data_IF_529311068449
#
_entry.id   IF_529311068449
#
_cell.length_a   1.000
_cell.length_b   1.000
_cell.length_c   1.000
_cell.angle_alpha   90.00
_cell.angle_beta   90.00
_cell.angle_gamma   90.00
#
_symmetry.space_group_name_H-M   'P 1'
#
loop_
_entity.id
_entity.type
_entity.pdbx_description
1 polymer ?
#
# COMPACT_ATOMS: atom_id res chain seq x y z
N UNK A 1 18.00 33.79 15.58
CA UNK A 1 16.75 33.21 14.51
C UNK A 1 15.63 34.50 15.34
N UNK A 2 15.09 35.08 15.05
CA UNK A 2 13.89 36.16 15.59
C UNK A 2 12.58 35.07 15.91
N UNK A 3 12.97 35.04 17.67
CA UNK A 3 11.86 34.42 18.13
C UNK A 3 10.37 34.42 17.58
N UNK A 4 10.11 35.27 16.76
CA UNK A 4 8.70 36.01 16.44
C UNK A 4 8.28 35.01 15.44
N UNK A 5 9.69 34.99 14.44
CA UNK A 5 9.64 34.49 13.05
C UNK A 5 9.16 32.51 13.29
N UNK A 6 10.40 32.25 14.23
CA UNK A 6 10.33 30.17 14.88
C UNK A 6 8.46 30.43 15.83
N UNK A 7 8.12 31.23 15.82
CA UNK A 7 6.92 31.19 16.39
C UNK A 7 5.97 30.84 15.29
N UNK A 8 5.76 32.11 14.03
CA UNK A 8 4.99 32.00 13.20
C UNK A 8 4.85 30.67 12.74
N UNK A 9 6.11 30.22 12.30
CA UNK A 9 6.43 29.27 11.48
C UNK A 9 6.26 27.79 12.36
N UNK A 10 5.95 28.04 13.35
CA UNK A 10 5.35 26.83 14.56
C UNK A 10 4.01 26.56 14.72
N UNK A 11 3.21 28.04 14.50
CA UNK A 11 2.02 28.17 14.34
C UNK A 11 1.80 27.39 13.05
N UNK A 12 2.13 28.35 11.94
CA UNK A 12 1.78 27.90 10.63
C UNK A 12 1.75 26.06 10.15
N UNK A 13 2.92 25.40 10.57
CA UNK A 13 3.09 24.29 11.07
C UNK A 13 2.01 23.03 11.30
N UNK A 14 1.89 23.67 12.78
CA UNK A 14 0.36 22.97 13.45
C UNK A 14 -0.91 22.96 13.11
N UNK A 15 -0.94 24.45 12.24
CA UNK A 15 -2.20 24.30 11.26
C UNK A 15 -2.42 23.58 10.34
N UNK A 16 -1.37 23.49 9.23
CA UNK A 16 -1.38 22.48 8.30
C UNK A 16 -1.35 21.21 8.90
N UNK A 17 -0.93 20.78 9.60
CA UNK A 17 -1.21 19.24 10.36
C UNK A 17 -2.07 19.20 10.85
N UNK A 18 -2.83 20.18 11.61
CA UNK A 18 -4.26 20.10 11.89
C UNK A 18 -5.27 19.63 10.70
N UNK A 19 -5.16 20.63 9.85
CA UNK A 19 -5.88 20.69 8.07
C UNK A 19 -5.69 19.36 7.64
N UNK A 20 -4.33 19.05 7.81
CA UNK A 20 -4.06 17.72 6.52
C UNK A 20 -4.81 16.17 8.01
N UNK A 21 -5.11 15.76 9.10
CA UNK A 21 -5.85 15.07 9.63
C UNK A 21 -7.11 15.26 9.59
N UNK A 22 -7.71 16.99 9.60
CA UNK A 22 -8.85 17.01 9.24
C UNK A 22 -9.37 16.31 8.08
N UNK A 23 -8.74 16.21 7.07
CA UNK A 23 -9.00 15.75 5.73
C UNK A 23 -9.02 14.42 5.73
N UNK A 24 -8.24 13.20 6.81
CA UNK A 24 -8.46 12.48 6.85
C UNK A 24 -9.28 11.66 7.64
N UNK A 25 -9.66 12.46 9.10
CA UNK A 25 -10.69 12.23 9.55
C UNK A 25 -12.41 12.01 8.81
N UNK A 26 -12.63 12.95 8.29
CA UNK A 26 -13.13 13.14 7.28
C UNK A 26 -13.62 12.49 5.90
N UNK A 27 -12.77 11.17 6.09
CA UNK A 27 -12.26 10.43 4.71
C UNK A 27 -14.02 9.46 5.35
N UNK A 28 -14.62 9.05 4.76
CA UNK A 28 -15.23 8.20 5.33
C UNK A 28 -14.70 6.83 5.43
N UNK A 29 -14.84 6.07 6.85
CA UNK A 29 -14.18 5.10 6.98
C UNK A 29 -14.13 4.04 6.09
N UNK A 30 -13.20 2.90 5.12
CA UNK A 30 -14.00 2.11 4.34
C UNK A 30 -14.82 1.57 4.84
N UNK A 31 -16.07 1.40 4.02
CA UNK A 31 -17.39 0.92 4.79
C UNK A 31 -17.22 -0.67 4.77
N UNK A 32 -17.50 -1.01 6.14
CA UNK A 32 -16.90 -2.33 6.77
C UNK A 32 -17.81 -3.34 5.86
N UNK A 33 -16.96 -3.66 5.08
CA UNK A 33 -17.47 -5.03 4.19
C UNK A 33 -19.06 -5.37 3.69
N UNK A 34 -19.59 -4.70 2.70
CA UNK A 34 -20.38 -5.64 1.85
C UNK A 34 -19.42 -5.94 0.88
N UNK A 35 -18.98 -6.89 -0.01
CA UNK A 35 -17.96 -7.27 -1.06
C UNK A 35 -19.35 -6.83 -1.75
N UNK A 36 -19.89 -5.83 -2.74
CA UNK A 36 -20.30 -5.41 -4.14
C UNK A 36 -19.27 -6.41 -5.10
N UNK A 37 -20.11 -7.80 -5.00
CA UNK A 37 -19.73 -8.52 -6.27
C UNK A 37 -19.76 -8.15 -7.63
N UNK A 38 -19.27 -7.49 -7.63
CA UNK A 38 -19.04 -7.08 -9.00
C UNK A 38 -19.03 -8.20 -10.25
N UNK A 39 -20.06 -8.29 -11.01
CA UNK A 39 -20.24 -9.79 -11.79
C UNK A 39 -19.02 -9.23 -12.89
N UNK A 40 -18.21 -9.05 -13.10
CA UNK A 40 -17.02 -8.87 -14.39
C UNK A 40 -15.54 -9.50 -14.05
N UNK A 41 -15.57 -10.56 -13.20
CA UNK A 41 -14.34 -11.79 -14.20
C UNK A 41 -15.01 -13.15 -13.77
N UNK A 42 -14.80 -14.40 -14.01
CA UNK A 42 -14.48 -15.45 -13.65
C UNK A 42 -13.34 -15.54 -12.70
N UNK A 43 -13.09 -14.93 -11.72
CA UNK A 43 -12.20 -14.99 -11.23
C UNK A 43 -12.29 -16.77 -10.69
N UNK A 44 -11.86 -17.81 -11.55
CA UNK A 44 -11.25 -18.47 -11.21
C UNK A 44 -10.79 -18.61 -9.73
N UNK A 45 -12.07 -19.53 -8.86
CA UNK A 45 -11.25 -19.56 -7.12
C UNK A 45 -10.32 -20.65 -7.20
N UNK A 46 -9.45 -20.83 -8.45
CA UNK A 46 -7.83 -21.52 -8.33
C UNK A 46 -7.39 -20.72 -7.20
N UNK A 47 -7.09 -21.52 -6.22
CA UNK A 47 -5.98 -20.84 -5.30
C UNK A 47 -4.55 -20.52 -5.87
N UNK A 48 -4.33 -19.59 -6.50
CA UNK A 48 -3.08 -18.75 -6.89
C UNK A 48 -1.86 -19.02 -5.94
N UNK A 49 -1.71 -20.28 -6.03
CA UNK A 49 -0.28 -20.23 -4.91
C UNK A 49 0.45 -18.98 -4.67
N UNK A 50 0.81 -18.27 -5.88
CA UNK A 50 1.52 -17.09 -5.27
C UNK A 50 0.56 -15.85 -4.81
N UNK A 51 -0.49 -16.08 -4.82
CA UNK A 51 -1.29 -14.76 -3.91
C UNK A 51 -1.02 -15.45 -3.02
N UNK A 52 -1.43 -16.45 -1.43
CA UNK A 52 -0.93 -17.09 -0.99
C UNK A 52 0.31 -16.85 -0.34
N UNK A 53 1.45 -16.92 -1.20
CA UNK A 53 3.28 -16.82 -0.60
C UNK A 53 2.89 -15.01 -0.91
N UNK A 54 2.49 -14.32 -1.17
CA UNK A 54 2.56 -12.89 -1.07
C UNK A 54 1.73 -12.57 0.03
N UNK A 55 1.01 -12.89 0.47
CA UNK A 55 0.32 -12.91 1.73
C UNK A 55 1.12 -13.02 3.27
N UNK A 56 1.77 -13.97 3.20
CA UNK A 56 2.68 -14.58 4.04
C UNK A 56 3.69 -13.94 4.22
N UNK A 57 4.29 -13.20 2.62
CA UNK A 57 5.52 -12.41 2.95
C UNK A 57 5.20 -10.71 3.53
N UNK A 58 3.47 -10.85 3.35
CA UNK A 58 2.96 -9.09 3.76
C UNK A 58 2.67 -9.47 5.14
N UNK A 59 2.62 -11.08 5.55
CA UNK A 59 2.29 -10.96 7.26
C UNK A 59 4.13 -10.86 7.99
N UNK A 60 4.97 -11.04 7.15
CA UNK A 60 6.27 -10.78 7.83
C UNK A 60 6.61 -9.00 7.74
N UNK A 61 5.75 -8.15 7.52
CA UNK A 61 6.16 -6.85 7.59
C UNK A 61 7.78 -6.73 7.25
N UNK A 62 8.78 -5.83 8.15
CA UNK A 62 9.46 -5.45 7.56
C UNK A 62 10.49 -6.65 7.71
N UNK A 63 10.74 -7.83 8.44
CA UNK A 63 11.29 -8.57 7.85
C UNK A 63 11.00 -9.70 6.48
N UNK A 64 9.92 -9.34 5.80
CA UNK A 64 9.61 -9.84 4.62
C UNK A 64 10.56 -9.08 3.49
N UNK A 65 10.66 -7.88 3.64
CA UNK A 65 11.70 -6.43 2.95
C UNK A 65 12.83 -6.78 2.91
N UNK A 66 13.14 -7.50 3.65
CA UNK A 66 14.46 -8.07 3.50
C UNK A 66 14.98 -9.05 3.07
N UNK A 67 13.48 -10.01 3.29
CA UNK A 67 13.89 -11.51 2.24
C UNK A 67 13.92 -11.87 0.88
N UNK A 68 14.92 -12.22 0.39
CA UNK A 68 15.48 -12.33 -1.44
C UNK A 68 13.57 -12.91 -1.62
N UNK A 69 13.47 -14.24 -1.05
CA UNK A 69 12.37 -14.78 -1.57
C UNK A 69 11.47 -14.05 -1.87
N UNK A 70 10.90 -13.07 -0.44
CA UNK A 70 9.88 -12.08 -0.69
C UNK A 70 9.99 -11.48 -1.99
N UNK A 71 11.08 -10.17 -1.91
CA UNK A 71 11.42 -9.31 -3.16
C UNK A 71 11.33 -10.10 -4.26
N UNK A 72 11.92 -11.18 -4.82
CA UNK A 72 11.61 -11.91 -5.73
C UNK A 72 10.06 -12.28 -6.30
N UNK A 73 8.93 -12.65 -5.29
CA UNK A 73 7.78 -12.96 -5.36
C UNK A 73 6.78 -11.20 -5.91
N UNK A 74 7.46 -10.29 -4.83
CA UNK A 74 6.84 -8.95 -5.09
C UNK A 74 7.23 -8.86 -6.44
N UNK A 75 8.66 -8.44 -7.09
CA UNK A 75 9.13 -8.34 -8.16
C UNK A 75 8.23 -8.61 -9.41
N UNK A 76 8.04 -10.22 -9.61
CA UNK A 76 7.31 -10.99 -10.57
C UNK A 76 5.75 -10.76 -10.61
N UNK A 77 5.34 -10.46 -9.13
CA UNK A 77 3.80 -9.47 -9.24
C UNK A 77 3.88 -8.28 -9.60
N UNK A 78 4.57 -7.65 -9.31
CA UNK A 78 4.76 -6.38 -10.06
C UNK A 78 4.85 -6.37 -11.95
N UNK A 79 5.86 -7.35 -12.31
CA UNK A 79 5.58 -7.34 -13.87
C UNK A 79 4.63 -7.93 -14.38
N UNK A 80 3.65 -8.93 -13.73
CA UNK A 80 2.27 -9.97 -13.95
C UNK A 80 1.65 -8.10 -14.33
N UNK A 81 1.07 -7.24 -12.83
CA UNK A 81 0.63 -6.07 -13.46
C UNK A 81 0.87 -5.20 -13.73
N UNK A 82 1.89 -5.00 -14.66
CA UNK A 82 2.70 -4.26 -15.29
C UNK A 82 2.46 -5.05 -17.02
N UNK A 83 2.20 -5.89 -17.38
CA UNK A 83 1.62 -6.43 -18.20
C UNK A 83 3.27 -7.11 -19.23
N UNK A 84 4.94 -7.01 -17.87
CA UNK A 84 6.53 -6.94 -18.90
C UNK A 84 5.96 -8.62 -18.42
N UNK A 85 6.55 -9.10 -19.44
CA UNK A 85 6.81 -10.81 -19.50
C UNK A 85 8.19 -10.93 -18.27
N UNK A 86 8.02 -11.54 -17.19
CA UNK A 86 8.69 -11.70 -16.44
C UNK A 86 10.44 -11.99 -17.37
N UNK A 87 11.27 -10.78 -17.40
CA UNK A 87 12.48 -10.97 -18.75
C UNK A 87 13.15 -11.71 -18.44
N UNK A 88 13.20 -12.13 -19.74
CA UNK A 88 14.12 -13.49 -19.88
C UNK A 88 15.66 -12.78 -19.62
N UNK A 89 15.72 -12.70 -18.23
CA UNK A 89 16.98 -12.15 -18.05
C UNK A 89 17.92 -13.48 -17.62
N UNK A 90 18.07 -14.58 -19.15
CA UNK A 90 19.61 -15.20 -18.79
C UNK A 90 21.19 -15.06 -18.82
#
# INVERSE_FOLDING_TARGET
MDPALAFRLAAAGFVATAVVVAILDHRPAPATAEPLLTPSQPVAKSQDPRRQALRRCQTLGSAGAQNPDCLALWAAERDRFLGVPASEVR
#
